data_IF_561422645401
#
_entry.id   IF_561422645401
#
_cell.length_a   1.000
_cell.length_b   1.000
_cell.length_c   1.000
_cell.angle_alpha   90.00
_cell.angle_beta   90.00
_cell.angle_gamma   90.00
#
_symmetry.space_group_name_H-M   'P 1'
#
loop_
_entity.id
_entity.type
_entity.pdbx_description
1 polymer ?
#
# COMPACT_ATOMS: atom_id res chain seq x y z
N UNK A 1 3.10 5.58 3.63
CA UNK A 1 2.61 3.98 3.96
C UNK A 1 2.49 3.53 2.70
N UNK A 2 3.05 2.07 2.87
CA UNK A 2 3.45 1.12 1.91
C UNK A 2 2.03 0.60 1.35
N UNK A 3 2.54 1.06 0.11
CA UNK A 3 1.63 0.05 -1.34
C UNK A 3 1.96 -1.21 -1.78
N UNK A 4 3.27 -1.11 -1.93
CA UNK A 4 3.85 -2.66 -2.43
C UNK A 4 4.68 -3.03 -1.28
N UNK A 5 4.74 -4.52 -1.06
CA UNK A 5 5.69 -5.47 -0.47
C UNK A 5 6.39 -6.17 -0.69
N UNK A 6 8.07 -6.29 -1.15
CA UNK A 6 8.31 -7.34 -1.41
C UNK A 6 9.11 -8.12 -0.40
N UNK A 7 8.69 -9.39 -0.25
CA UNK A 7 8.94 -10.18 0.53
C UNK A 7 9.80 -11.15 0.38
N UNK A 8 10.79 -11.56 1.68
CA UNK A 8 11.66 -12.91 1.53
C UNK A 8 10.75 -14.23 1.83
N UNK A 9 11.10 -15.28 1.73
CA UNK A 9 10.40 -16.80 2.03
C UNK A 9 10.93 -16.66 3.29
N UNK A 10 12.03 -18.10 3.01
CA UNK A 10 12.54 -18.12 4.41
C UNK A 10 12.98 -17.63 5.34
N UNK A 11 12.87 -17.58 6.77
CA UNK A 11 12.84 -16.69 7.93
C UNK A 11 11.63 -15.73 8.00
N UNK A 12 11.31 -15.32 7.15
CA UNK A 12 10.50 -13.91 6.66
C UNK A 12 8.90 -13.98 6.98
N UNK A 13 8.66 -15.37 5.97
CA UNK A 13 7.24 -15.35 5.46
C UNK A 13 6.83 -17.14 6.11
N UNK A 14 7.86 -17.99 5.90
CA UNK A 14 7.81 -19.62 6.41
C UNK A 14 9.08 -19.76 7.54
N UNK A 15 9.04 -20.98 8.35
CA UNK A 15 10.10 -21.41 9.30
C UNK A 15 10.71 -22.56 8.78
N UNK A 16 11.69 -22.15 8.25
CA UNK A 16 12.07 -23.70 7.96
C UNK A 16 13.71 -23.78 8.35
N UNK A 17 13.97 -23.23 9.56
CA UNK A 17 14.86 -23.66 10.67
C UNK A 17 15.32 -24.91 10.79
N UNK A 18 14.44 -25.79 11.76
CA UNK A 18 14.66 -27.10 11.84
C UNK A 18 15.35 -27.51 10.92
N UNK A 19 14.56 -28.27 9.71
CA UNK A 19 15.25 -28.68 8.39
C UNK A 19 16.32 -28.03 7.95
N UNK A 20 16.73 -26.71 8.08
CA UNK A 20 17.95 -26.28 7.44
C UNK A 20 19.07 -26.68 8.39
N UNK A 21 18.98 -26.44 10.02
CA UNK A 21 20.17 -26.59 10.83
C UNK A 21 19.77 -28.73 11.09
N UNK A 22 19.05 -29.36 10.89
CA UNK A 22 19.49 -30.34 10.78
C UNK A 22 20.28 -31.24 9.66
N UNK A 23 19.91 -30.43 8.17
CA UNK A 23 20.43 -30.74 6.91
C UNK A 23 21.88 -29.93 7.13
N UNK A 24 22.30 -29.11 7.67
CA UNK A 24 23.41 -28.45 7.87
C UNK A 24 24.59 -29.31 8.74
N UNK A 25 23.94 -29.69 9.83
CA UNK A 25 24.57 -30.61 10.43
C UNK A 25 25.18 -32.21 10.08
N UNK A 26 24.08 -32.53 9.22
CA UNK A 26 24.29 -33.77 8.44
C UNK A 26 25.08 -33.76 7.47
N UNK A 27 25.44 -32.36 6.64
CA UNK A 27 26.37 -32.29 6.05
C UNK A 27 27.99 -32.29 6.76
N UNK A 28 27.51 -31.24 7.67
CA UNK A 28 28.85 -31.16 8.58
C UNK A 28 29.61 -32.31 9.14
N UNK A 29 28.36 -33.47 9.57
CA UNK A 29 29.02 -35.03 10.11
C UNK A 29 29.60 -35.71 9.32
N UNK A 30 29.05 -35.47 8.33
CA UNK A 30 29.40 -36.36 7.27
C UNK A 30 30.68 -36.16 6.57
N UNK A 31 31.36 -35.12 6.94
CA UNK A 31 32.81 -34.85 6.76
C UNK A 31 33.64 -34.35 8.00
N UNK A 32 33.20 -34.75 8.64
CA UNK A 32 33.64 -35.39 10.18
C UNK A 32 33.70 -34.21 11.14
N UNK A 33 33.22 -33.13 10.67
CA UNK A 33 32.88 -31.75 11.59
C UNK A 33 31.57 -32.31 12.72
N UNK A 34 32.05 -31.15 13.80
CA UNK A 34 30.69 -31.45 14.55
C UNK A 34 29.55 -30.37 14.56
N UNK A 35 28.68 -31.20 14.80
CA UNK A 35 27.43 -30.02 14.86
C UNK A 35 27.17 -28.72 15.18
N UNK A 36 26.24 -28.42 14.92
CA UNK A 36 25.99 -26.51 15.61
C UNK A 36 24.72 -26.92 16.35
N UNK A 37 24.57 -26.14 17.17
CA UNK A 37 23.17 -25.54 17.90
C UNK A 37 22.91 -24.10 16.59
N UNK A 38 21.60 -24.08 16.75
CA UNK A 38 21.09 -22.83 16.09
C UNK A 38 21.70 -21.95 16.59
N UNK A 39 21.89 -21.61 18.12
CA UNK A 39 22.66 -19.86 18.14
C UNK A 39 24.33 -19.96 17.20
N UNK A 40 24.69 -21.30 17.13
CA UNK A 40 26.47 -20.86 16.50
C UNK A 40 25.93 -21.03 14.66
N UNK A 41 25.18 -21.39 14.47
CA UNK A 41 24.87 -21.65 13.06
C UNK A 41 24.56 -20.05 12.30
N UNK A 42 23.31 -19.68 13.53
CA UNK A 42 22.98 -18.41 12.86
C UNK A 42 23.98 -17.33 13.45
N UNK A 43 24.96 -17.14 14.01
CA UNK A 43 25.83 -16.48 14.45
C UNK A 43 26.61 -16.46 13.14
N UNK A 44 27.16 -17.38 12.52
CA UNK A 44 28.50 -17.67 11.26
C UNK A 44 27.91 -17.54 9.89
N UNK A 45 26.33 -18.37 9.74
CA UNK A 45 25.88 -18.47 8.97
C UNK A 45 25.76 -16.68 7.85
N UNK A 46 26.04 -17.20 6.57
CA UNK A 46 26.13 -16.03 5.90
C UNK A 46 25.46 -16.62 4.22
N UNK A 47 25.30 -15.28 3.66
CA UNK A 47 25.33 -15.57 1.70
C UNK A 47 26.37 -14.80 1.27
N UNK A 48 26.67 -15.75 -0.13
CA UNK A 48 26.28 -17.26 -0.51
C UNK A 48 26.52 -18.29 0.50
N UNK A 49 25.78 -19.09 0.68
CA UNK A 49 25.90 -20.42 1.19
C UNK A 49 26.76 -20.76 0.66
N UNK A 50 27.38 -20.97 -0.41
CA UNK A 50 28.56 -21.96 -1.01
C UNK A 50 29.72 -21.60 -0.55
N UNK A 51 30.12 -20.68 -0.23
CA UNK A 51 31.66 -19.99 0.51
C UNK A 51 31.44 -20.28 1.99
N UNK A 52 30.20 -19.61 2.80
CA UNK A 52 29.98 -20.68 4.34
C UNK A 52 30.37 -22.10 4.47
N UNK A 53 29.59 -22.94 3.12
CA UNK A 53 30.40 -24.18 3.59
C UNK A 53 31.42 -24.65 3.14
N UNK A 54 32.29 -23.95 2.25
CA UNK A 54 34.05 -24.14 1.56
C UNK A 54 34.52 -23.58 2.64
N UNK A 55 33.93 -22.75 4.10
CA UNK A 55 34.93 -22.77 5.22
C UNK A 55 34.92 -23.55 5.92
N UNK A 56 33.72 -24.40 6.27
CA UNK A 56 33.71 -25.62 7.40
C UNK A 56 34.02 -26.70 6.36
N UNK A 57 34.07 -27.27 5.45
CA UNK A 57 33.63 -28.27 4.95
C UNK A 57 34.61 -27.93 3.46
N UNK A 58 35.93 -27.73 3.21
CA UNK A 58 36.64 -27.17 2.35
C UNK A 58 36.67 -28.34 1.37
N UNK A 59 36.24 -28.65 -0.32
CA UNK A 59 36.88 -29.07 -1.07
C UNK A 59 35.97 -29.72 -1.32
N UNK A 60 33.85 -29.59 -0.75
CA UNK A 60 32.91 -30.13 -0.90
C UNK A 60 32.54 -29.40 -2.79
N UNK A 61 32.11 -30.15 -3.50
CA UNK A 61 31.62 -29.74 -4.42
C UNK A 61 30.06 -29.33 -3.97
N UNK A 62 29.45 -27.86 -5.11
CA UNK A 62 28.51 -27.45 -5.17
C UNK A 62 26.68 -28.92 -5.20
N UNK A 63 27.40 -29.17 -6.27
CA UNK A 63 26.77 -30.60 -6.37
C UNK A 63 26.54 -31.67 -4.90
N UNK A 64 27.54 -32.25 -5.04
CA UNK A 64 27.67 -32.89 -3.62
C UNK A 64 26.91 -32.57 -2.32
N UNK A 65 27.13 -31.07 -1.90
CA UNK A 65 26.46 -30.29 -0.83
C UNK A 65 25.23 -30.66 -0.82
N UNK A 66 24.48 -29.56 -2.06
CA UNK A 66 23.02 -29.69 -2.16
C UNK A 66 22.65 -31.61 -2.77
N UNK A 67 23.26 -32.51 -2.65
CA UNK A 67 22.77 -33.91 -2.81
C UNK A 67 22.58 -33.93 -1.00
N UNK A 68 23.82 -33.83 -0.04
CA UNK A 68 23.93 -34.40 1.00
C UNK A 68 22.48 -33.60 1.83
N UNK A 69 22.78 -31.94 1.93
CA UNK A 69 21.81 -31.12 2.28
C UNK A 69 19.84 -31.07 1.93
N UNK A 70 20.08 -31.71 0.60
CA UNK A 70 18.38 -31.95 0.38
C UNK A 70 18.05 -33.28 0.77
N UNK A 71 18.77 -34.00 0.91
CA UNK A 71 18.31 -35.77 1.25
C UNK A 71 18.16 -35.72 2.97
N UNK A 72 18.79 -34.89 3.76
CA UNK A 72 18.54 -34.61 4.90
C UNK A 72 17.75 -33.88 5.54
N UNK A 73 17.10 -32.76 4.73
CA UNK A 73 16.50 -32.06 4.65
C UNK A 73 14.52 -32.19 4.29
N UNK A 74 14.80 -33.23 3.40
CA UNK A 74 13.92 -33.62 2.82
C UNK A 74 13.51 -35.00 3.88
N UNK A 75 14.31 -35.56 4.70
CA UNK A 75 14.28 -36.22 6.06
C UNK A 75 13.64 -35.74 7.15
N UNK A 76 13.79 -34.58 7.71
CA UNK A 76 13.54 -33.65 8.31
C UNK A 76 12.22 -34.09 9.50
N UNK A 77 12.22 -34.56 10.95
CA UNK A 77 10.65 -34.83 11.42
C UNK A 77 10.16 -33.15 11.78
N UNK A 78 10.69 -32.00 11.58
CA UNK A 78 10.44 -30.59 11.65
C UNK A 78 9.78 -30.46 10.04
N UNK A 79 8.67 -29.68 10.81
CA UNK A 79 8.32 -29.74 9.29
C UNK A 79 8.39 -27.94 8.69
N UNK A 80 8.87 -27.53 7.72
CA UNK A 80 8.64 -26.13 6.98
C UNK A 80 7.26 -25.87 7.38
N UNK A 81 7.00 -24.61 7.71
CA UNK A 81 5.46 -24.23 8.34
C UNK A 81 5.50 -22.41 8.05
N UNK A 82 4.24 -21.89 7.75
CA UNK A 82 4.28 -20.62 7.64
C UNK A 82 4.43 -19.59 9.36
N UNK A 83 5.18 -18.80 9.28
CA UNK A 83 5.44 -18.25 10.45
C UNK A 83 4.38 -17.69 11.04
N UNK A 84 4.14 -17.58 12.24
CA UNK A 84 2.49 -17.17 13.01
C UNK A 84 2.60 -15.72 12.38
N UNK A 85 1.21 -15.38 11.81
CA UNK A 85 0.70 -14.84 11.53
C UNK A 85 0.82 -13.94 9.92
N UNK A 86 1.90 -15.07 9.25
CA UNK A 86 1.65 -14.91 7.72
C UNK A 86 0.71 -14.86 7.14
N UNK A 87 -0.22 -16.00 7.54
CA UNK A 87 -1.69 -15.93 6.67
C UNK A 87 -2.32 -15.04 6.89
N UNK A 88 -3.14 -14.06 7.80
CA UNK A 88 -3.64 -13.45 8.72
C UNK A 88 -2.75 -12.07 7.76
N UNK A 89 -1.84 -11.67 7.87
CA UNK A 89 -1.13 -10.44 6.90
C UNK A 89 -1.48 -10.48 5.68
N UNK A 90 -1.21 -11.83 4.95
CA UNK A 90 -1.56 -11.86 3.35
C UNK A 90 -2.81 -11.40 2.87
N UNK A 91 -3.85 -12.13 3.44
CA UNK A 91 -4.75 -11.88 3.44
C UNK A 91 -5.37 -10.46 3.88
N UNK A 92 -5.31 -9.54 4.72
CA UNK A 92 -5.12 -8.69 4.76
C UNK A 92 -4.34 -7.47 3.74
N UNK A 93 -3.23 -8.04 3.67
CA UNK A 93 -2.69 -7.19 2.57
C UNK A 93 -3.41 -7.46 0.97
N UNK A 94 -4.08 -8.54 0.91
CA UNK A 94 -5.23 -9.05 -0.48
C UNK A 94 -6.23 -7.67 -0.33
N UNK A 95 -6.94 -7.79 0.81
CA UNK A 95 -7.99 -6.93 1.38
C UNK A 95 -7.96 -5.67 1.47
N UNK A 96 -6.78 -5.00 1.23
CA UNK A 96 -6.58 -3.37 1.90
C UNK A 96 -5.49 -2.86 0.07
N UNK A 97 -5.56 -3.72 -0.69
CA UNK A 97 -4.84 -3.41 -2.25
C UNK A 97 -3.50 -3.02 -2.07
N UNK A 98 -3.02 -3.96 -0.95
CA UNK A 98 -1.23 -4.06 -0.73
C UNK A 98 -1.03 -4.66 -2.08
N UNK A 99 -0.25 -4.48 -3.11
CA UNK A 99 1.00 -5.65 -3.98
C UNK A 99 1.75 -5.98 -3.25
N UNK A 100 1.60 -7.88 -3.21
CA UNK A 100 2.56 -8.66 -2.86
C UNK A 100 3.52 -8.98 -3.51
N UNK A 101 4.84 -9.20 -3.76
CA UNK A 101 6.04 -9.85 -4.72
C UNK A 101 6.89 -10.33 -3.31
N UNK A 102 7.37 -11.99 -4.36
CA UNK A 102 8.34 -12.79 -3.62
C UNK A 102 9.74 -12.13 -4.63
N UNK A 103 10.72 -12.31 -3.64
CA UNK A 103 11.68 -12.54 -4.43
C UNK A 103 13.06 -13.44 -3.09
N UNK A 104 13.42 -14.39 -3.93
CA UNK A 104 13.96 -15.44 -2.64
C UNK A 104 14.97 -16.13 -3.67
N UNK A 105 15.77 -16.52 -3.15
CA UNK A 105 17.22 -17.49 -3.58
C UNK A 105 16.32 -18.91 -3.56
N UNK A 106 15.19 -19.57 -2.51
CA UNK A 106 15.46 -20.42 -2.26
C UNK A 106 14.85 -21.25 -4.09
N UNK A 107 15.34 -22.23 -3.91
CA UNK A 107 14.95 -22.96 -5.25
C UNK A 107 13.40 -22.79 -5.83
N UNK A 108 13.72 -23.02 -7.03
CA UNK A 108 12.42 -22.72 -7.53
C UNK A 108 11.12 -23.68 -7.55
N UNK A 109 11.35 -24.91 -7.93
CA UNK A 109 10.58 -26.21 -7.74
C UNK A 109 10.17 -26.38 -6.10
N UNK A 110 11.24 -26.25 -4.94
CA UNK A 110 10.57 -26.63 -3.64
C UNK A 110 9.84 -25.25 -3.13
N UNK A 111 10.48 -24.20 -3.84
CA UNK A 111 9.38 -22.59 -3.28
C UNK A 111 8.07 -23.09 -3.92
N UNK A 112 8.00 -23.79 -5.47
CA UNK A 112 6.73 -23.81 -5.88
C UNK A 112 5.77 -24.97 -5.26
N UNK A 113 6.61 -25.75 -4.67
CA UNK A 113 5.54 -26.65 -3.82
C UNK A 113 5.14 -26.33 -2.38
N UNK A 114 5.61 -25.56 -1.42
CA UNK A 114 5.48 -24.86 -0.39
C UNK A 114 4.44 -24.01 -0.26
N UNK A 115 4.58 -23.01 -1.81
CA UNK A 115 3.95 -21.85 -1.76
C UNK A 115 2.15 -22.32 -2.60
N UNK A 116 2.22 -23.61 -2.96
CA UNK A 116 1.21 -24.53 -2.87
C UNK A 116 0.40 -24.84 -2.19
N UNK A 117 1.40 -25.93 -1.00
CA UNK A 117 0.76 -26.22 0.33
C UNK A 117 0.18 -25.60 0.89
N UNK A 118 1.00 -24.45 1.16
CA UNK A 118 0.51 -23.17 2.36
C UNK A 118 -0.96 -22.51 1.26
N UNK A 119 -1.45 -22.67 0.43
CA UNK A 119 -2.27 -21.85 -0.15
C UNK A 119 -2.43 -20.47 -0.77
N UNK A 120 -1.30 -20.06 -0.64
CA UNK A 120 -0.53 -18.82 -0.39
C UNK A 120 -0.49 -18.10 -2.59
N UNK A 121 -0.94 -18.85 -3.39
CA UNK A 121 -0.29 -18.20 -4.89
C UNK A 121 -1.39 -17.02 -5.17
N UNK A 122 -2.32 -17.34 -4.50
CA UNK A 122 -3.62 -16.03 -5.17
C UNK A 122 -3.48 -14.41 -4.39
N UNK A 123 -2.06 -14.92 -3.19
CA UNK A 123 -1.60 -13.99 -2.35
C UNK A 123 -0.53 -12.45 -3.11
N UNK A 124 -0.05 -12.94 -4.33
CA UNK A 124 1.19 -12.64 -4.79
C UNK A 124 0.66 -12.17 -6.32
N UNK A 125 1.47 -11.22 -6.37
CA UNK A 125 1.55 -10.45 -8.31
C UNK A 125 2.31 -11.04 -8.77
N UNK A 126 3.25 -10.95 -8.35
CA UNK A 126 4.44 -11.80 -8.81
C UNK A 126 5.27 -12.30 -8.28
N UNK A 127 6.32 -13.50 -8.47
CA UNK A 127 7.36 -14.16 -7.65
C UNK A 127 8.44 -14.60 -8.47
N UNK A 128 9.84 -13.90 -7.23
CA UNK A 128 10.86 -14.29 -8.31
C UNK A 128 12.00 -15.21 -7.15
N UNK A 129 11.99 -16.74 -7.53
CA UNK A 129 12.54 -17.84 -7.04
C UNK A 129 14.01 -18.11 -7.83
N UNK A 130 14.98 -18.83 -6.96
CA UNK A 130 15.50 -19.60 -7.22
C UNK A 130 17.05 -17.97 -7.78
N UNK A 131 16.80 -16.79 -7.04
CA UNK A 131 17.55 -15.73 -7.46
C UNK A 131 19.01 -15.69 -6.60
N UNK A 132 20.07 -16.14 -7.20
CA UNK A 132 21.10 -15.89 -6.65
C UNK A 132 21.54 -14.66 -6.08
N UNK A 133 21.10 -13.44 -7.10
CA UNK A 133 21.47 -12.16 -6.21
C UNK A 133 20.86 -11.35 -6.82
N UNK A 134 19.76 -10.75 -5.70
CA UNK A 134 18.65 -10.45 -5.46
C UNK A 134 18.74 -9.15 -6.07
N UNK A 135 19.98 -8.06 -5.59
CA UNK A 135 20.20 -6.79 -6.14
C UNK A 135 19.59 -6.55 -8.19
N UNK A 136 20.61 -7.86 -8.76
CA UNK A 136 19.98 -8.05 -9.83
C UNK A 136 18.46 -7.50 -10.66
N UNK A 137 17.88 -8.13 -9.12
CA UNK A 137 16.58 -8.51 -9.83
C UNK A 137 15.48 -7.11 -9.43
N UNK A 138 15.93 -6.98 -7.94
CA UNK A 138 15.13 -5.67 -7.59
C UNK A 138 14.95 -4.61 -8.15
N UNK A 139 16.15 -4.22 -9.17
CA UNK A 139 16.07 -3.11 -10.04
C UNK A 139 14.96 -3.22 -11.12
N UNK A 140 14.86 -4.32 -11.84
CA UNK A 140 14.36 -4.45 -12.66
C UNK A 140 12.77 -4.53 -12.10
N UNK A 141 12.20 -5.69 -11.30
CA UNK A 141 10.86 -5.91 -10.43
C UNK A 141 10.01 -4.39 -10.19
N UNK A 142 11.11 -3.49 -9.75
CA UNK A 142 10.48 -2.04 -9.34
C UNK A 142 10.00 -1.40 -10.58
N UNK A 143 10.69 -1.37 -11.92
CA UNK A 143 10.83 -0.70 -12.81
C UNK A 143 9.59 -1.60 -13.97
N UNK A 144 9.87 -2.91 -14.04
CA UNK A 144 8.76 -3.65 -14.74
C UNK A 144 7.25 -3.34 -13.71
N UNK A 145 6.94 -3.56 -12.78
CA UNK A 145 6.04 -3.44 -11.84
C UNK A 145 5.52 -2.32 -11.89
N UNK A 146 5.86 -1.13 -12.22
CA UNK A 146 5.99 0.54 -11.71
C UNK A 146 5.92 0.90 -10.27
N UNK A 147 6.71 -0.03 -9.23
CA UNK A 147 6.38 0.33 -8.47
C UNK A 147 6.95 1.76 -7.99
N UNK A 148 6.45 2.40 -7.35
CA UNK A 148 6.91 3.51 -6.11
C UNK A 148 7.56 3.33 -5.33
N UNK A 149 8.83 3.73 -5.17
CA UNK A 149 9.83 3.29 -4.31
C UNK A 149 10.12 4.04 -2.95
N UNK A 150 9.26 4.99 -2.51
CA UNK A 150 8.46 5.71 -1.45
C UNK A 150 7.58 5.25 -0.61
N UNK A 151 7.02 4.31 -1.42
CA UNK A 151 5.70 3.70 -1.17
C UNK A 151 5.88 2.04 -0.98
N UNK A 152 7.17 1.67 -1.31
CA UNK A 152 7.39 0.07 -1.66
C UNK A 152 8.79 -0.08 -0.55
N UNK A 153 8.48 -1.04 0.42
CA UNK A 153 9.21 -2.04 1.31
C UNK A 153 9.60 -3.50 0.69
N UNK A 154 11.23 -3.71 1.08
CA UNK A 154 11.67 -4.95 1.16
C UNK A 154 11.61 -5.35 2.71
N UNK A 155 11.19 -6.66 2.64
CA UNK A 155 11.34 -7.29 4.03
C UNK A 155 11.62 -8.76 4.16
N UNK A 156 13.08 -8.64 5.19
CA UNK A 156 13.15 -10.05 4.88
C UNK A 156 14.38 -10.18 6.48
N UNK A 157 14.66 -11.03 6.60
CA UNK A 157 15.54 -11.46 8.01
C UNK A 157 16.51 -11.53 7.77
N UNK A 158 17.76 -11.17 6.79
CA UNK A 158 19.12 -11.61 6.58
C UNK A 158 19.44 -10.46 6.36
N UNK A 159 20.53 -9.82 6.51
CA UNK A 159 21.36 -8.83 6.08
C UNK A 159 21.71 -8.91 4.56
N UNK A 160 21.72 -9.55 3.74
CA UNK A 160 21.34 -9.54 2.13
C UNK A 160 20.00 -9.29 1.64
N UNK A 161 19.51 -8.89 2.65
CA UNK A 161 17.99 -8.61 2.12
C UNK A 161 17.74 -7.06 2.41
N UNK A 162 18.37 -6.36 3.40
CA UNK A 162 18.36 -5.08 3.55
C UNK A 162 19.46 -4.37 2.71
N UNK A 163 20.72 -5.22 2.46
CA UNK A 163 21.87 -4.78 1.13
C UNK A 163 20.67 -4.49 -0.10
N UNK A 164 19.87 -6.09 -0.14
CA UNK A 164 19.36 -5.59 -1.46
C UNK A 164 17.73 -4.47 -1.39
N UNK A 165 16.96 -4.08 -0.23
CA UNK A 165 16.47 -3.15 -0.30
C UNK A 165 17.02 -1.82 -0.28
N UNK A 166 18.02 -1.60 -0.18
CA UNK A 166 19.17 -0.43 0.00
C UNK A 166 19.51 0.02 -1.94
N UNK A 167 19.61 -1.74 -2.55
CA UNK A 167 20.29 -1.61 -3.86
C UNK A 167 18.97 -1.01 -4.45
N UNK A 168 17.50 -1.71 -3.85
CA UNK A 168 16.54 -1.04 -4.84
C UNK A 168 15.83 0.48 -4.51
N UNK A 169 16.74 1.41 -3.52
CA UNK A 169 15.49 2.32 -3.08
C UNK A 169 14.74 2.07 -2.60
N UNK A 170 14.26 1.13 -2.25
CA UNK A 170 13.19 0.91 -1.33
C UNK A 170 13.23 1.21 0.32
N UNK A 171 12.13 1.10 0.69
CA UNK A 171 12.50 0.86 2.25
C UNK A 171 12.94 -0.60 2.91
N UNK A 172 13.72 -0.77 3.64
CA UNK A 172 14.03 -1.97 4.62
C UNK A 172 13.53 -1.91 5.50
N UNK A 173 12.84 -3.34 5.80
CA UNK A 173 12.01 -3.80 7.43
C UNK A 173 13.27 -5.26 7.29
N UNK A 174 13.82 -5.43 8.62
CA UNK A 174 14.32 -6.11 9.01
C UNK A 174 13.08 -7.05 9.80
N UNK A 175 13.05 -8.04 9.66
CA UNK A 175 12.42 -8.98 10.86
C UNK A 175 13.63 -10.27 11.74
N UNK A 176 13.42 -10.18 12.86
CA UNK A 176 13.49 -11.17 13.86
C UNK A 176 13.46 -12.55 13.74
N UNK A 177 12.93 -12.98 12.90
CA UNK A 177 11.70 -14.49 12.93
C UNK A 177 12.85 -15.22 12.55
N UNK A 178 13.96 -15.07 11.97
CA UNK A 178 14.64 -15.87 10.47
C UNK A 178 16.21 -15.89 11.42
N UNK A 179 16.95 -15.82 10.02
CA UNK A 179 18.23 -16.34 10.55
C UNK A 179 18.99 -15.29 10.89
N UNK A 180 19.77 -13.97 10.74
CA UNK A 180 20.72 -13.28 11.24
C UNK A 180 19.89 -12.97 12.61
N UNK A 181 20.42 -12.69 13.27
CA UNK A 181 20.58 -12.14 15.18
C UNK A 181 20.53 -10.53 14.67
N UNK A 182 20.01 -9.73 15.70
CA UNK A 182 19.55 -8.48 15.57
C UNK A 182 20.98 -7.56 15.63
N UNK A 183 21.95 -7.78 15.96
CA UNK A 183 22.68 -7.21 16.05
C UNK A 183 23.72 -7.45 14.62
N UNK A 184 23.57 -8.30 14.02
CA UNK A 184 24.13 -8.69 12.68
C UNK A 184 23.17 -7.63 11.21
N UNK A 185 21.93 -7.66 11.92
CA UNK A 185 20.64 -6.84 10.72
C UNK A 185 21.38 -5.31 11.12
N UNK A 186 21.40 -4.65 12.75
CA UNK A 186 21.61 -3.46 13.05
C UNK A 186 22.78 -2.69 11.55
N UNK A 187 23.95 -3.89 11.19
CA UNK A 187 25.22 -3.42 10.57
C UNK A 187 24.87 -2.96 8.93
N UNK A 188 22.99 -3.75 8.77
CA UNK A 188 22.50 -2.92 7.86
C UNK A 188 21.87 -2.25 7.21
N UNK A 189 21.93 -1.27 8.44
CA UNK A 189 21.26 -0.09 8.77
C UNK A 189 19.78 0.21 8.33
N UNK A 190 18.89 -0.47 8.51
CA UNK A 190 17.39 -1.23 8.08
C UNK A 190 16.65 -0.44 8.81
N UNK A 191 15.43 0.64 8.15
CA UNK A 191 14.77 1.55 7.81
C UNK A 191 13.18 0.82 9.36
N UNK A 192 13.20 0.19 9.16
CA UNK A 192 12.89 -0.63 10.42
C UNK A 192 12.80 -2.00 10.88
N UNK A 193 12.52 -2.19 11.95
CA UNK A 193 13.06 -3.50 12.71
C UNK A 193 11.87 -3.84 13.54
N UNK A 194 11.98 -5.46 13.09
CA UNK A 194 9.73 -5.41 13.95
C UNK A 194 10.63 -7.39 14.22
N UNK A 195 9.78 -7.65 15.40
CA UNK A 195 10.23 -9.06 15.66
C UNK A 195 9.90 -10.03 14.57
N UNK A 196 8.98 -9.83 13.92
CA UNK A 196 8.54 -10.65 12.98
C UNK A 196 7.18 -9.85 11.95
N UNK A 197 6.54 -10.89 11.26
CA UNK A 197 5.66 -10.56 9.90
C UNK A 197 4.35 -9.82 10.31
N UNK A 198 4.16 -10.81 11.83
CA UNK A 198 3.04 -10.60 12.60
C UNK A 198 3.18 -8.67 13.47
N UNK A 199 4.44 -8.42 13.95
CA UNK A 199 4.71 -7.30 14.41
C UNK A 199 4.74 -6.14 13.33
N UNK A 200 5.10 -6.61 11.59
CA UNK A 200 4.75 -5.66 11.21
C UNK A 200 3.50 -5.42 10.06
N UNK A 201 2.58 -6.75 10.26
CA UNK A 201 1.21 -6.17 9.79
C UNK A 201 0.62 -5.67 11.17
N UNK A 202 0.88 -5.57 12.48
CA UNK A 202 0.01 -4.66 13.61
C UNK A 202 0.64 -2.97 13.09
N UNK A 203 2.12 -3.17 13.20
CA UNK A 203 2.06 -1.84 12.21
C UNK A 203 1.67 -1.36 11.43
N UNK A 204 1.13 -2.11 10.50
CA UNK A 204 0.75 -1.47 9.05
C UNK A 204 -0.88 -1.49 9.21
N UNK A 205 -1.69 -1.79 10.13
CA UNK A 205 -2.82 -2.04 10.84
C UNK A 205 -2.69 -0.93 11.42
N UNK A 206 -1.98 -0.32 12.02
CA UNK A 206 -2.13 0.92 13.39
C UNK A 206 -1.98 2.02 12.42
N UNK A 207 -1.15 2.18 11.30
CA UNK A 207 -0.34 3.22 10.30
C UNK A 207 -1.67 3.24 9.47
N UNK A 208 -2.30 2.28 9.07
CA UNK A 208 -3.56 1.96 8.52
C UNK A 208 -4.47 2.14 9.26
N UNK A 209 -4.63 2.14 10.35
CA UNK A 209 -5.72 2.65 11.65
C UNK A 209 -7.02 2.87 10.12
N UNK A 210 -7.79 2.04 10.13
CA UNK A 210 -9.08 2.81 9.16
C UNK A 210 -9.05 4.28 9.68
N UNK A 211 -8.80 4.75 8.95
CA UNK A 211 -9.63 6.52 9.00
C UNK A 211 -12.04 5.75 9.14
N UNK A 212 -11.98 5.65 10.52
CA UNK A 212 -13.12 5.24 10.58
C UNK A 212 -13.21 6.46 9.54
N UNK A 213 -14.14 6.30 8.27
CA UNK A 213 -14.94 6.90 7.32
C UNK A 213 -15.06 8.17 8.25
N UNK A 214 -14.29 8.92 8.23
CA UNK A 214 -14.39 10.28 9.50
C UNK A 214 -15.61 11.08 8.69
N UNK A 215 -16.47 10.61 9.63
CA UNK A 215 -17.99 10.51 9.30
C UNK A 215 -18.33 11.91 8.43
N UNK A 216 -18.45 11.69 7.17
CA UNK A 216 -18.27 12.86 6.22
C UNK A 216 -18.89 13.25 6.53
N UNK A 217 -19.72 14.79 7.63
CA UNK A 217 -20.64 15.66 7.53
C UNK A 217 -21.07 16.69 5.98
N UNK A 218 -22.14 16.23 5.74
CA UNK A 218 -22.68 16.99 4.45
C UNK A 218 -23.70 18.10 4.91
N UNK A 219 -23.59 19.20 4.10
CA UNK A 219 -24.77 19.62 4.12
C UNK A 219 -25.20 19.89 2.62
N UNK A 220 -26.58 19.25 2.52
CA UNK A 220 -26.91 19.72 0.98
C UNK A 220 -27.87 20.48 0.78
N UNK A 221 -27.71 21.44 0.19
CA UNK A 221 -28.65 22.62 -0.25
C UNK A 221 -29.34 21.79 -1.96
N UNK A 222 -31.05 21.04 -1.41
CA UNK A 222 -31.16 20.21 -2.57
C UNK A 222 -31.89 21.30 -3.33
N UNK A 223 -31.98 21.24 -4.84
CA UNK A 223 -32.82 21.61 -6.07
C UNK A 223 -33.16 22.91 -5.47
N UNK A 224 -32.04 23.93 -5.29
CA UNK A 224 -32.09 25.77 -4.67
C UNK A 224 -32.38 26.13 -6.47
N UNK A 225 -33.63 26.67 -6.44
CA UNK A 225 -34.32 27.87 -7.92
C UNK A 225 -33.20 28.81 -7.80
N UNK A 226 -32.80 28.67 -9.46
CA UNK A 226 -31.95 29.71 -9.43
C UNK A 226 -32.03 30.67 -10.55
N UNK A 227 -32.55 31.95 -10.63
CA UNK A 227 -32.91 32.45 -12.32
C UNK A 227 -31.73 32.66 -12.82
N UNK A 228 -31.07 32.93 -14.19
CA UNK A 228 -29.84 32.77 -15.21
C UNK A 228 -30.00 33.06 -16.70
N UNK A 229 -29.57 33.35 -17.15
CA UNK A 229 -29.35 33.90 -18.67
C UNK A 229 -28.35 32.74 -19.14
N UNK A 230 -28.73 31.13 -19.63
CA UNK A 230 -28.12 30.30 -20.09
C UNK A 230 -28.37 29.26 -20.94
N UNK A 231 -27.51 29.31 -22.00
CA UNK A 231 -27.44 28.74 -22.97
C UNK A 231 -26.47 29.32 -24.29
N UNK A 232 -26.60 28.39 -25.32
CA UNK A 232 -25.60 28.68 -26.29
C UNK A 232 -26.16 29.49 -27.29
N UNK A 233 -27.20 29.46 -27.81
CA UNK A 233 -27.30 30.15 -29.05
C UNK A 233 -28.23 31.62 -28.07
N UNK A 234 -27.92 32.45 -28.86
CA UNK A 234 -28.05 34.30 -28.29
C UNK A 234 -29.80 34.39 -27.63
N UNK A 235 -30.64 33.85 -28.61
CA UNK A 235 -31.68 33.80 -28.18
C UNK A 235 -32.37 33.37 -26.66
N UNK A 236 -31.45 31.64 -26.61
CA UNK A 236 -31.52 31.39 -25.59
C UNK A 236 -31.35 31.87 -24.25
N UNK A 237 -30.02 32.51 -24.54
CA UNK A 237 -29.18 33.20 -23.48
C UNK A 237 -29.97 35.02 -23.14
N UNK A 238 -30.78 35.51 -24.03
CA UNK A 238 -31.68 36.63 -23.73
C UNK A 238 -32.70 36.27 -23.08
N UNK A 239 -33.18 35.36 -22.53
CA UNK A 239 -34.53 34.76 -22.00
C UNK A 239 -33.77 34.34 -20.58
N UNK A 240 -34.89 34.90 -19.70
CA UNK A 240 -34.14 34.31 -18.15
C UNK A 240 -34.84 33.27 -18.12
N UNK A 241 -34.66 31.75 -17.19
CA UNK A 241 -34.17 30.64 -17.38
C UNK A 241 -34.20 30.25 -15.72
N UNK A 242 -35.06 29.47 -14.98
CA UNK A 242 -35.16 29.04 -13.53
C UNK A 242 -34.40 27.96 -13.74
N UNK A 243 -33.04 27.61 -13.41
CA UNK A 243 -32.49 25.99 -13.01
C UNK A 243 -32.54 25.62 -11.90
N UNK A 244 -32.49 24.46 -11.41
CA UNK A 244 -32.15 23.80 -10.05
C UNK A 244 -30.61 23.28 -9.94
N UNK A 245 -29.90 23.37 -8.39
CA UNK A 245 -29.03 23.56 -8.22
C UNK A 245 -28.97 22.76 -7.21
N UNK A 246 -28.50 21.55 -7.12
CA UNK A 246 -28.07 20.78 -5.96
C UNK A 246 -26.19 21.03 -5.67
N UNK A 247 -26.55 21.63 -4.18
CA UNK A 247 -24.97 21.58 -3.81
C UNK A 247 -24.65 21.12 -2.70
N UNK A 248 -23.92 20.03 -2.78
CA UNK A 248 -22.97 18.90 -1.21
C UNK A 248 -22.33 19.80 -1.15
N UNK A 249 -22.03 20.51 -0.02
CA UNK A 249 -20.82 21.21 1.19
C UNK A 249 -20.09 20.52 2.10
N UNK A 250 -19.21 19.96 2.22
CA UNK A 250 -18.54 19.39 2.96
C UNK A 250 -17.98 20.40 3.81
N UNK A 251 -17.95 21.00 5.28
CA UNK A 251 -17.69 21.85 6.05
C UNK A 251 -15.87 21.29 6.63
N UNK A 252 -15.35 22.54 6.99
CA UNK A 252 -13.58 22.30 7.44
C UNK A 252 -14.31 21.49 8.98
N UNK A 253 -14.76 22.08 9.59
CA UNK A 253 -15.07 21.25 11.31
C UNK A 253 -16.13 20.35 10.97
N UNK A 254 -16.08 19.38 11.66
CA UNK A 254 -17.20 18.25 11.90
C UNK A 254 -18.17 18.51 13.19
N UNK A 255 -19.61 18.28 12.88
CA UNK A 255 -20.52 18.12 13.56
C UNK A 255 -20.75 17.80 14.90
N UNK A 256 -19.11 16.96 15.36
CA UNK A 256 -19.22 16.61 16.99
C UNK A 256 -19.06 17.86 17.41
N UNK A 257 -17.85 18.72 16.85
CA UNK A 257 -17.40 19.99 17.41
C UNK A 257 -18.39 21.06 17.25
N UNK A 258 -19.59 21.16 16.91
CA UNK A 258 -20.25 22.40 16.51
C UNK A 258 -20.74 23.07 17.78
N UNK A 259 -20.78 22.04 18.72
CA UNK A 259 -21.38 23.19 20.53
C UNK A 259 -22.88 23.68 20.49
N UNK A 260 -23.78 23.67 19.30
CA UNK A 260 -25.07 23.76 18.58
C UNK A 260 -24.74 26.00 18.59
N UNK A 261 -23.51 25.72 18.01
CA UNK A 261 -23.31 27.61 17.66
C UNK A 261 -23.49 27.56 16.26
N UNK A 262 -24.30 28.29 15.50
CA UNK A 262 -24.47 28.92 14.13
C UNK A 262 -22.84 28.96 13.55
N UNK A 263 -22.34 30.14 14.13
CA UNK A 263 -21.02 30.32 13.78
C UNK A 263 -19.74 29.57 13.49
N UNK A 264 -20.12 28.08 13.83
CA UNK A 264 -19.19 26.51 13.86
C UNK A 264 -19.53 26.26 12.59
N UNK A 265 -20.50 26.55 11.98
CA UNK A 265 -21.13 26.05 10.94
C UNK A 265 -21.01 26.22 9.30
N UNK A 266 -21.30 25.57 8.28
CA UNK A 266 -21.27 26.67 6.99
C UNK A 266 -22.66 27.44 7.23
N UNK A 267 -22.86 28.77 6.85
CA UNK A 267 -24.34 29.33 6.85
C UNK A 267 -24.72 28.95 5.36
N UNK A 268 -25.85 28.17 5.10
CA UNK A 268 -26.00 27.69 4.10
C UNK A 268 -27.17 28.82 3.65
N UNK A 269 -27.82 29.30 4.39
CA UNK A 269 -28.49 30.91 3.77
C UNK A 269 -28.14 31.75 3.15
N UNK A 270 -26.70 31.75 3.50
CA UNK A 270 -25.83 32.80 3.18
C UNK A 270 -25.17 31.96 2.11
N UNK A 271 -24.91 30.90 2.03
CA UNK A 271 -24.34 30.01 0.48
C UNK A 271 -26.18 30.07 -0.43
N UNK A 272 -27.16 30.15 0.06
CA UNK A 272 -27.97 30.07 -0.76
C UNK A 272 -28.50 31.90 -1.90
N UNK A 273 -28.18 32.32 -0.81
CA UNK A 273 -28.28 33.87 -1.12
C UNK A 273 -26.91 34.38 -2.33
N UNK A 274 -26.07 33.36 -2.30
CA UNK A 274 -24.84 34.15 -2.70
C UNK A 274 -25.07 32.91 -4.19
N UNK A 275 -25.47 32.23 -3.97
CA UNK A 275 -25.26 31.13 -5.62
C UNK A 275 -26.78 31.80 -6.18
N UNK A 276 -27.93 32.81 -5.77
CA UNK A 276 -28.60 33.12 -6.61
C UNK A 276 -28.05 34.36 -7.25
N UNK A 277 -27.30 35.13 -6.34
CA UNK A 277 -26.70 36.03 -7.08
C UNK A 277 -25.61 36.09 -8.25
N UNK A 278 -24.76 35.09 -7.91
CA UNK A 278 -23.95 34.81 -8.75
C UNK A 278 -24.49 34.18 -10.07
N UNK A 279 -25.56 33.58 -10.19
CA UNK A 279 -26.39 32.93 -11.08
C UNK A 279 -27.15 34.18 -11.83
N UNK A 280 -27.66 35.13 -11.53
CA UNK A 280 -28.14 36.17 -12.03
C UNK A 280 -27.23 37.18 -12.35
N UNK A 281 -25.48 37.32 -11.90
CA UNK A 281 -24.88 38.19 -12.26
C UNK A 281 -24.29 38.51 -13.76
N UNK A 282 -24.38 37.48 -14.44
CA UNK A 282 -23.63 37.87 -15.90
C UNK A 282 -24.52 36.08 -17.01
N UNK A 283 -24.87 36.57 -18.06
CA UNK A 283 -25.41 35.32 -18.83
C UNK A 283 -24.13 34.34 -19.16
N UNK A 284 -24.30 33.30 -19.12
CA UNK A 284 -23.34 31.90 -19.44
C UNK A 284 -23.62 31.49 -20.86
N UNK A 285 -22.41 30.74 -21.20
CA UNK A 285 -23.16 29.77 -21.95
C UNK A 285 -23.49 28.23 -22.09
N UNK A 286 -22.80 27.82 -21.26
CA UNK A 286 -22.84 26.59 -20.48
C UNK A 286 -22.99 26.01 -18.79
N UNK A 287 -23.75 25.15 -18.72
CA UNK A 287 -24.29 25.16 -17.66
C UNK A 287 -22.65 24.40 -16.62
N UNK A 288 -21.86 23.88 -17.20
CA UNK A 288 -20.56 23.50 -16.45
C UNK A 288 -19.57 24.97 -16.08
N UNK A 289 -19.75 25.82 -16.53
CA UNK A 289 -19.31 27.35 -16.23
C UNK A 289 -19.74 27.41 -15.39
N UNK A 290 -21.33 27.94 -15.16
CA UNK A 290 -22.21 28.04 -14.30
C UNK A 290 -21.77 26.93 -12.78
N UNK A 291 -22.18 25.72 -13.00
CA UNK A 291 -21.32 24.90 -11.99
C UNK A 291 -20.08 25.23 -11.86
N UNK A 292 -19.04 25.07 -12.14
CA UNK A 292 -17.90 25.37 -11.56
C UNK A 292 -17.70 26.82 -11.12
N UNK A 293 -18.16 27.92 -11.36
CA UNK A 293 -18.06 29.30 -10.56
C UNK A 293 -18.58 29.10 -9.40
N UNK A 294 -19.67 28.36 -9.41
CA UNK A 294 -20.39 27.93 -7.63
C UNK A 294 -19.75 27.33 -6.87
N UNK A 295 -18.60 26.28 -7.85
CA UNK A 295 -17.94 25.40 -6.20
C UNK A 295 -16.50 26.07 -6.27
N UNK A 296 -16.28 27.01 -7.15
CA UNK A 296 -14.71 27.61 -6.97
C UNK A 296 -15.39 29.13 -5.95
N UNK A 297 -16.39 29.48 -5.80
CA UNK A 297 -17.17 31.04 -4.99
C UNK A 297 -17.24 29.92 -3.62
N UNK A 298 -18.03 28.97 -3.25
CA UNK A 298 -18.28 28.02 -2.31
C UNK A 298 -17.37 28.05 -1.22
N UNK A 299 -16.02 27.51 -2.46
CA UNK A 299 -14.48 27.42 -1.96
C UNK A 299 -13.86 28.39 -1.50
N UNK A 300 -14.51 29.22 -1.83
CA UNK A 300 -13.65 30.76 -1.59
C UNK A 300 -14.12 31.44 -0.56
N UNK A 301 -15.63 31.43 -0.41
CA UNK A 301 -16.20 32.18 0.33
C UNK A 301 -16.74 32.03 1.67
N UNK A 302 -16.77 30.81 1.47
CA UNK A 302 -17.30 29.61 2.89
C UNK A 302 -16.20 28.44 3.50
N UNK A 303 -16.48 28.45 4.64
CA UNK A 303 -15.52 27.66 5.12
C UNK A 303 -15.90 25.81 4.99
N UNK A 304 -15.38 25.69 3.45
CA UNK A 304 -15.93 24.29 2.92
C UNK A 304 -14.33 23.76 2.84
N UNK A 305 -14.56 22.61 2.76
CA UNK A 305 -13.14 21.83 2.35
C UNK A 305 -13.35 20.59 0.66
N UNK A 306 -14.62 20.91 0.56
CA UNK A 306 -15.01 20.10 -0.83
C UNK A 306 -16.72 20.66 -0.99
N UNK A 307 -16.59 20.69 -2.19
CA UNK A 307 -18.08 21.33 -2.90
C UNK A 307 -18.41 20.29 -3.96
N UNK A 308 -19.55 19.60 -3.91
CA UNK A 308 -20.08 19.02 -4.95
C UNK A 308 -21.49 19.88 -5.63
N UNK A 309 -21.44 20.44 -6.99
CA UNK A 309 -22.75 21.22 -7.53
C UNK A 309 -22.93 20.38 -8.64
N UNK A 310 -24.45 20.27 -8.72
CA UNK A 310 -24.81 19.42 -9.74
C UNK A 310 -25.99 20.69 -10.75
N UNK A 311 -26.22 20.75 -11.75
CA UNK A 311 -26.71 21.73 -12.41
C UNK A 311 -27.79 21.07 -13.11
N UNK A 312 -29.47 21.08 -13.04
CA UNK A 312 -30.60 20.30 -14.06
C UNK A 312 -30.89 21.85 -14.94
N UNK A 313 -30.73 20.97 -15.77
CA UNK A 313 -31.08 21.79 -17.10
C UNK A 313 -32.28 21.11 -17.89
N UNK A 314 -33.23 21.12 -18.81
CA UNK A 314 -34.13 20.48 -19.58
C UNK A 314 -34.06 21.21 -20.92
N UNK A 315 -33.14 19.86 -21.76
CA UNK A 315 -32.45 20.59 -23.12
C UNK A 315 -32.30 19.72 -24.05
N UNK A 316 -32.83 18.26 -23.56
CA UNK A 316 -32.86 17.43 -24.41
C UNK A 316 -34.56 17.04 -24.48
N UNK A 317 -34.71 16.88 -25.55
CA UNK A 317 -36.08 16.06 -25.96
C UNK A 317 -36.04 14.79 -24.84
N UNK A 318 -37.30 14.21 -24.43
CA UNK A 318 -37.63 12.83 -23.74
C UNK A 318 -36.91 12.51 -22.29
N UNK A 319 -36.50 13.65 -22.12
CA UNK A 319 -35.36 13.25 -20.67
C UNK A 319 -35.94 13.80 -19.69
N UNK A 320 -36.15 14.25 -18.47
CA UNK A 320 -36.33 14.49 -17.31
C UNK A 320 -35.27 15.92 -17.69
N UNK A 321 -34.38 15.65 -17.01
CA UNK A 321 -33.29 16.69 -17.44
C UNK A 321 -32.00 16.29 -18.11
N UNK A 322 -31.41 17.29 -18.42
CA UNK A 322 -29.36 17.25 -18.33
C UNK A 322 -28.97 17.77 -17.29
N UNK A 323 -27.95 16.76 -16.41
CA UNK A 323 -27.16 17.32 -15.21
C UNK A 323 -25.72 17.10 -15.49
N UNK A 324 -25.28 18.07 -15.12
CA UNK A 324 -23.80 18.64 -15.10
C UNK A 324 -23.43 18.58 -13.20
N UNK A 325 -21.90 17.74 -13.32
CA UNK A 325 -21.93 17.72 -11.75
C UNK A 325 -20.19 18.04 -11.72
N UNK A 326 -20.08 18.93 -11.23
CA UNK A 326 -18.24 19.18 -11.07
C UNK A 326 -18.29 18.91 -9.14
N UNK A 327 -16.99 18.44 -8.81
CA UNK A 327 -16.23 18.30 -7.59
C UNK A 327 -15.00 19.30 -7.34
N UNK A 328 -15.31 19.80 -6.26
CA UNK A 328 -13.62 20.77 -6.22
C UNK A 328 -13.34 20.53 -4.61
N UNK A 329 -12.28 20.27 -4.27
CA UNK A 329 -11.48 20.74 -2.91
C UNK A 329 -10.43 21.64 -2.79
N UNK A 330 -11.02 22.34 -1.51
CA UNK A 330 -9.63 23.22 -1.08
C UNK A 330 -8.44 22.66 -1.41
N UNK A 331 -7.39 23.03 -1.90
CA UNK A 331 -6.24 22.59 -2.37
C UNK A 331 -5.63 23.21 -0.95
N UNK A 332 -4.64 22.09 0.08
CA UNK A 332 -3.73 21.98 0.83
C UNK A 332 -2.62 23.15 1.22
N UNK A 333 -3.01 24.49 1.69
CA UNK A 333 -1.76 25.15 1.25
C UNK A 333 -0.41 24.47 1.73
N UNK A 334 0.54 24.16 0.52
CA UNK A 334 2.08 23.92 1.04
C UNK A 334 2.29 24.67 2.14
N UNK A 335 2.77 24.42 3.06
CA UNK A 335 3.52 25.14 3.72
C UNK A 335 4.64 24.91 3.66
N UNK A 336 5.76 25.58 2.36
CA UNK A 336 6.99 25.30 2.26
C UNK A 336 7.64 25.32 3.37
N UNK A 337 8.07 23.83 3.99
CA UNK A 337 9.61 24.71 4.98
C UNK A 337 11.03 23.96 4.12
#
# INVERSE_FOLDING_TARGET
MFRSLILDWSGTLVDDSGPTLMATNAVLTTYGKEPMTWEEFRRSFRLPYSEWYEEHVPGISLRELEEHFRKSFDASEDAVIPLKGTRDFLEWCSENEIRLFVLTSMNSEIFGEQMRRFGFQDHFEDVYSGVLDKRKVIAELIEDKCLVREETAYVGDMLHDLETAHYGGVSSVAVLSGYDVLEKLETGNPNFIMDSIKSLHAMLKKGRAPTQEKAVDWITVRRLAVDCFIGVPDDERARRQTLHLTVDIMPDKNFSVLEDQVENTVDYDAVAKRIIKLADERPRKLIETLSTEVAEMVLHEFPAKEVVVEVEKKILPRTDCVLVKTRRTRRAARMGR
#
